data_IF_564666874387
#
_entry.id   IF_564666874387
#
_cell.length_a   1.000
_cell.length_b   1.000
_cell.length_c   1.000
_cell.angle_alpha   90.00
_cell.angle_beta   90.00
_cell.angle_gamma   90.00
#
_symmetry.space_group_name_H-M   'P 1'
#
loop_
_entity.id
_entity.type
_entity.pdbx_description
1 polymer ?
#
# COMPACT_ATOMS: atom_id res chain seq x y z
N UNK A 1 23.52 -14.27 -54.69
CA UNK A 1 23.71 -13.60 -54.29
C UNK A 1 23.72 -13.03 -52.75
N UNK A 2 24.30 -13.36 -51.77
CA UNK A 2 24.21 -12.97 -50.54
C UNK A 2 23.15 -12.78 -49.69
N UNK A 3 23.40 -13.57 -48.67
CA UNK A 3 23.12 -13.94 -47.34
C UNK A 3 23.12 -12.66 -46.48
N UNK A 4 21.89 -12.85 -45.24
CA UNK A 4 22.37 -12.95 -44.04
C UNK A 4 21.23 -13.33 -42.88
N UNK A 5 21.74 -14.55 -42.28
CA UNK A 5 21.37 -15.14 -41.01
C UNK A 5 19.33 -14.86 -40.72
N UNK A 6 19.04 -16.18 -39.82
CA UNK A 6 19.55 -17.57 -39.37
C UNK A 6 19.74 -17.14 -38.16
N UNK A 7 19.14 -17.29 -36.59
CA UNK A 7 18.76 -18.35 -36.66
C UNK A 7 17.63 -17.85 -35.04
N UNK A 8 16.49 -18.10 -34.55
CA UNK A 8 15.54 -19.65 -34.65
C UNK A 8 16.04 -20.01 -33.53
N UNK A 9 15.96 -20.79 -32.58
CA UNK A 9 15.20 -21.80 -31.80
C UNK A 9 14.28 -21.54 -30.81
N UNK A 10 13.01 -21.59 -32.24
CA UNK A 10 11.84 -22.62 -31.64
C UNK A 10 12.30 -24.04 -31.05
N UNK A 11 11.93 -24.09 -29.89
CA UNK A 11 11.63 -25.61 -29.51
C UNK A 11 10.04 -25.97 -30.10
N UNK A 12 9.70 -27.03 -29.99
CA UNK A 12 8.63 -27.32 -31.36
C UNK A 12 7.20 -28.27 -30.63
N UNK A 13 6.60 -27.99 -29.66
CA UNK A 13 5.33 -29.01 -29.28
C UNK A 13 3.99 -27.76 -28.61
N UNK A 14 3.54 -27.68 -30.02
CA UNK A 14 2.00 -27.77 -29.81
C UNK A 14 0.73 -27.28 -31.06
N UNK A 15 0.69 -27.95 -31.97
CA UNK A 15 -0.52 -27.75 -33.00
C UNK A 15 -2.16 -27.67 -31.96
N UNK A 16 -2.50 -26.72 -31.85
CA UNK A 16 -3.60 -26.53 -31.46
C UNK A 16 -4.52 -25.15 -30.51
N UNK A 17 -3.33 -24.12 -30.31
CA UNK A 17 -3.97 -22.99 -29.93
C UNK A 17 -3.85 -21.29 -31.03
N UNK A 18 -4.97 -21.70 -31.96
CA UNK A 18 -5.26 -20.98 -32.77
C UNK A 18 -6.92 -20.66 -33.29
N UNK A 19 -7.64 -20.98 -32.62
CA UNK A 19 -8.83 -20.49 -32.46
C UNK A 19 -9.75 -20.10 -30.78
N UNK A 20 -9.10 -20.26 -29.89
CA UNK A 20 -9.59 -19.55 -28.34
C UNK A 20 -9.31 -18.46 -28.01
N UNK A 21 -8.43 -17.63 -28.86
CA UNK A 21 -7.06 -16.68 -28.20
C UNK A 21 -7.92 -15.51 -27.89
N UNK A 22 -8.99 -15.08 -28.22
CA UNK A 22 -9.78 -13.71 -28.18
C UNK A 22 -10.55 -14.06 -26.83
N UNK A 23 -11.51 -14.63 -26.35
CA UNK A 23 -12.62 -14.87 -25.64
C UNK A 23 -11.75 -15.08 -24.31
N UNK A 24 -11.19 -16.16 -23.85
CA UNK A 24 -10.64 -16.43 -22.75
C UNK A 24 -9.56 -15.36 -21.86
N UNK A 25 -8.94 -14.55 -22.88
CA UNK A 25 -8.42 -13.13 -22.10
C UNK A 25 -9.06 -12.33 -21.34
N UNK A 26 -9.87 -12.18 -21.93
CA UNK A 26 -10.63 -10.95 -21.02
C UNK A 26 -11.78 -11.74 -19.80
N UNK A 27 -11.83 -13.02 -20.07
CA UNK A 27 -12.67 -13.35 -18.70
C UNK A 27 -11.41 -14.07 -17.64
N UNK A 28 -10.67 -14.69 -17.95
CA UNK A 28 -9.26 -14.62 -17.12
C UNK A 28 -8.80 -14.02 -16.52
N UNK A 29 -8.59 -12.73 -16.78
CA UNK A 29 -8.43 -11.64 -15.87
C UNK A 29 -9.23 -10.65 -14.76
N UNK A 30 -10.65 -10.74 -15.47
CA UNK A 30 -11.94 -10.49 -14.30
C UNK A 30 -11.61 -11.72 -13.19
N UNK A 31 -11.58 -12.99 -13.41
CA UNK A 31 -11.95 -14.05 -12.34
C UNK A 31 -10.60 -13.86 -11.29
N UNK A 32 -9.16 -13.64 -12.05
CA UNK A 32 -8.09 -13.55 -11.18
C UNK A 32 -7.95 -12.20 -10.02
N UNK A 33 -8.86 -11.22 -10.98
CA UNK A 33 -8.57 -9.89 -9.93
C UNK A 33 -9.62 -9.98 -8.60
N UNK A 34 -10.74 -10.63 -9.31
CA UNK A 34 -11.68 -11.07 -8.45
C UNK A 34 -11.47 -11.73 -6.77
N UNK A 35 -10.67 -12.77 -7.52
CA UNK A 35 -10.30 -13.61 -6.73
C UNK A 35 -8.78 -13.51 -5.57
N UNK A 36 -8.13 -12.50 -6.45
CA UNK A 36 -7.07 -11.96 -5.43
C UNK A 36 -7.48 -10.71 -4.72
N UNK A 37 -8.59 -10.05 -4.78
CA UNK A 37 -9.22 -8.78 -3.89
C UNK A 37 -10.17 -9.69 -3.03
N UNK A 38 -10.84 -10.41 -2.87
CA UNK A 38 -11.47 -11.15 -2.04
C UNK A 38 -10.50 -11.91 -0.53
N UNK A 39 -9.41 -12.85 -1.32
CA UNK A 39 -8.51 -13.21 -0.60
C UNK A 39 -7.31 -12.02 0.43
N UNK A 40 -7.21 -11.01 -0.64
CA UNK A 40 -6.67 -9.70 -0.24
C UNK A 40 -7.53 -8.70 1.11
N UNK A 41 -8.55 -8.99 0.86
CA UNK A 41 -9.82 -8.75 1.93
C UNK A 41 -10.10 -9.72 3.22
N UNK A 42 -9.90 -10.86 2.95
CA UNK A 42 -9.51 -11.81 4.14
C UNK A 42 -8.09 -11.49 5.14
N UNK A 43 -7.02 -11.39 3.61
CA UNK A 43 -6.07 -10.84 4.30
C UNK A 43 -5.76 -9.38 5.56
N UNK A 44 -6.51 -8.95 4.81
CA UNK A 44 -6.57 -7.51 6.30
C UNK A 44 -7.09 -7.69 7.51
N UNK A 45 -8.43 -8.39 7.55
CA UNK A 45 -8.79 -9.40 8.44
C UNK A 45 -8.10 -10.07 9.83
N UNK A 46 -7.18 -11.02 9.34
CA UNK A 46 -6.29 -11.43 10.40
C UNK A 46 -5.77 -10.69 11.51
N UNK A 47 -4.88 -10.23 11.26
CA UNK A 47 -4.51 -9.40 12.22
C UNK A 47 -5.09 -8.66 13.45
N UNK A 48 -6.30 -8.40 12.44
CA UNK A 48 -7.19 -7.50 13.69
C UNK A 48 -7.72 -8.39 14.62
N UNK A 49 -8.07 -10.08 13.76
CA UNK A 49 -8.80 -11.34 14.35
C UNK A 49 -8.18 -11.73 14.87
N UNK A 50 -6.54 -11.57 14.97
CA UNK A 50 -5.31 -12.25 15.82
C UNK A 50 -5.24 -11.66 17.20
N UNK A 51 -5.57 -9.78 16.95
CA UNK A 51 -5.26 -9.54 17.62
C UNK A 51 -6.64 -9.67 18.90
N UNK A 52 -8.11 -9.35 18.38
CA UNK A 52 -8.76 -10.33 19.05
C UNK A 52 -8.64 -11.11 20.15
N UNK A 53 -8.48 -12.88 19.01
CA UNK A 53 -8.44 -13.81 19.36
C UNK A 53 -7.28 -13.72 21.01
N UNK A 54 -6.01 -13.18 20.64
CA UNK A 54 -5.19 -12.86 21.58
C UNK A 54 -5.33 -12.23 23.14
N UNK A 55 -6.28 -11.23 22.72
CA UNK A 55 -7.32 -10.33 23.71
C UNK A 55 -8.22 -11.29 24.42
N UNK A 56 -8.96 -11.96 23.61
CA UNK A 56 -9.81 -12.94 24.21
C UNK A 56 -9.17 -14.46 24.95
N UNK A 57 -8.26 -15.04 24.35
CA UNK A 57 -7.39 -15.65 24.91
C UNK A 57 -6.09 -15.72 26.25
N UNK A 58 -6.20 -14.68 25.97
CA UNK A 58 -5.66 -13.72 27.27
C UNK A 58 -6.70 -13.61 28.43
N UNK A 59 -7.83 -12.82 28.21
CA UNK A 59 -9.05 -12.65 28.89
C UNK A 59 -9.35 -14.09 29.30
N UNK A 60 -9.50 -15.29 29.02
CA UNK A 60 -9.73 -16.65 29.36
C UNK A 60 -8.62 -17.01 29.93
N UNK A 61 -7.03 -16.78 29.77
CA UNK A 61 -6.21 -17.49 30.75
C UNK A 61 -5.58 -16.69 31.91
N UNK A 62 -6.68 -15.60 31.77
CA UNK A 62 -6.33 -14.63 33.66
C UNK A 62 -6.97 -15.14 34.41
N UNK A 63 -7.99 -16.23 34.60
CA UNK A 63 -8.73 -16.98 35.03
C UNK A 63 -7.56 -17.98 35.98
N UNK A 64 -6.13 -18.25 35.39
CA UNK A 64 -5.43 -19.29 36.03
C UNK A 64 -4.04 -19.08 35.75
N UNK A 65 -3.33 -18.33 35.81
CA UNK A 65 -1.76 -18.35 35.37
C UNK A 65 -1.20 -16.69 36.14
N UNK A 66 -0.15 -17.15 37.02
CA UNK A 66 0.45 -16.51 37.74
C UNK A 66 1.33 -14.75 37.14
N UNK A 67 0.50 -14.10 36.45
CA UNK A 67 1.07 -12.81 35.50
C UNK A 67 1.25 -11.87 36.20
N UNK A 68 2.45 -11.39 35.97
CA UNK A 68 2.96 -9.88 36.83
C UNK A 68 1.91 -9.01 36.44
N UNK A 69 1.68 -8.17 37.52
CA UNK A 69 0.58 -7.42 37.36
C UNK A 69 0.93 -6.00 36.29
N UNK A 70 1.75 -5.51 36.05
CA UNK A 70 2.61 -4.76 34.97
C UNK A 70 2.26 -5.35 33.60
N UNK A 71 2.45 -6.38 33.20
CA UNK A 71 2.49 -7.01 31.74
C UNK A 71 0.66 -6.84 31.28
N UNK A 72 -0.08 -7.12 32.56
CA UNK A 72 -1.65 -6.61 32.45
C UNK A 72 -1.92 -4.97 32.35
N UNK A 73 -1.01 -4.50 32.60
CA UNK A 73 -1.43 -2.65 32.77
C UNK A 73 -1.36 -2.40 31.12
N UNK A 74 0.08 -3.39 30.45
CA UNK A 74 0.24 -2.53 29.02
C UNK A 74 -0.45 -3.21 28.31
N UNK A 75 -0.83 -4.94 28.36
CA UNK A 75 -2.04 -5.13 27.57
C UNK A 75 -3.52 -4.66 27.35
N UNK A 76 -3.77 -3.78 29.07
CA UNK A 76 -4.65 -2.97 28.52
C UNK A 76 -4.70 -1.62 28.11
N UNK A 77 -3.18 -1.00 27.62
CA UNK A 77 -2.91 -0.24 26.19
C UNK A 77 -3.18 -0.79 25.08
N UNK A 78 -3.40 -1.92 24.71
CA UNK A 78 -4.03 -2.79 23.63
C UNK A 78 -5.26 -2.55 23.00
N UNK A 79 -6.18 -1.65 24.12
CA UNK A 79 -7.42 -1.48 23.79
C UNK A 79 -7.91 -0.09 23.51
N UNK A 80 -6.54 0.55 23.70
CA UNK A 80 -6.61 1.68 23.15
C UNK A 80 -6.45 1.87 21.43
N UNK A 81 -5.78 1.00 20.95
CA UNK A 81 -6.10 0.83 19.56
C UNK A 81 -7.48 0.08 19.23
N UNK A 82 -8.63 0.21 19.77
CA UNK A 82 -9.68 0.25 19.30
C UNK A 82 -10.16 1.69 18.68
N UNK A 83 -9.83 2.41 19.70
CA UNK A 83 -10.12 3.99 18.92
C UNK A 83 -9.60 3.89 17.70
N UNK A 84 -8.30 3.91 17.24
CA UNK A 84 -8.45 3.62 16.05
C UNK A 84 -9.30 3.43 14.44
N UNK A 85 -10.41 2.46 15.14
CA UNK A 85 -11.66 2.30 14.63
C UNK A 85 -12.47 2.90 14.32
N UNK A 86 -12.46 4.54 15.38
CA UNK A 86 -13.31 5.47 15.23
C UNK A 86 -12.98 6.69 14.26
N UNK A 87 -11.38 6.63 14.05
CA UNK A 87 -11.01 7.37 12.80
C UNK A 87 -11.68 7.31 11.50
N UNK A 88 -12.55 5.82 11.37
CA UNK A 88 -13.45 5.69 9.94
C UNK A 88 -14.45 6.64 10.46
N UNK A 89 -14.98 6.93 11.38
CA UNK A 89 -16.08 7.32 11.69
C UNK A 89 -16.36 9.14 11.79
N UNK A 90 -15.27 9.85 11.49
CA UNK A 90 -14.65 11.19 11.54
C UNK A 90 -14.61 11.53 10.15
N UNK A 91 -15.26 12.04 9.69
CA UNK A 91 -15.30 12.87 8.07
C UNK A 91 -14.30 14.04 7.70
N UNK A 92 -13.58 14.26 9.06
CA UNK A 92 -12.13 15.02 8.89
C UNK A 92 -11.18 14.16 8.52
N UNK A 93 -10.54 13.12 9.07
CA UNK A 93 -9.19 12.63 8.80
C UNK A 93 -9.24 11.44 7.81
N UNK A 94 -9.84 11.80 6.50
CA UNK A 94 -9.51 11.27 5.43
C UNK A 94 -8.46 10.34 4.84
N UNK A 95 -7.46 11.36 4.97
CA UNK A 95 -6.01 11.38 4.79
C UNK A 95 -5.20 10.54 5.61
N UNK A 96 -5.36 10.30 7.24
CA UNK A 96 -5.15 9.38 8.01
C UNK A 96 -5.58 8.16 8.44
N UNK A 97 -7.36 7.99 7.37
CA UNK A 97 -7.51 6.82 7.52
C UNK A 97 -7.07 5.91 6.43
N UNK A 98 -6.55 6.33 4.94
CA UNK A 98 -5.90 6.30 4.11
C UNK A 98 -4.52 5.81 4.21
N UNK A 99 -3.66 6.40 5.28
CA UNK A 99 -2.41 6.24 5.62
C UNK A 99 -2.11 4.94 6.24
N UNK A 100 -3.08 4.89 7.28
CA UNK A 100 -3.65 3.49 8.51
C UNK A 100 -3.84 2.15 7.57
N UNK A 101 -4.97 2.78 6.77
CA UNK A 101 -5.49 1.49 5.57
C UNK A 101 -3.86 1.04 4.56
N UNK A 102 -3.00 1.87 4.18
CA UNK A 102 -2.08 1.55 3.15
C UNK A 102 -0.92 0.83 3.82
N UNK A 103 -1.14 0.78 5.49
CA UNK A 103 0.04 0.18 6.47
C UNK A 103 -0.50 -0.60 6.76
N UNK A 104 -1.67 -0.91 6.68
CA UNK A 104 -2.26 -2.32 7.44
C UNK A 104 -2.45 -3.83 6.37
N UNK A 105 -2.48 -3.23 4.93
CA UNK A 105 -2.58 -4.18 3.30
C UNK A 105 -1.08 -4.59 3.23
N UNK A 106 0.07 -3.49 3.34
CA UNK A 106 1.62 -3.88 3.46
C UNK A 106 2.07 -4.70 4.64
N UNK A 107 1.38 -4.79 5.73
CA UNK A 107 2.00 -5.85 6.74
C UNK A 107 1.72 -7.30 6.19
N UNK A 108 1.52 -7.98 5.76
CA UNK A 108 1.72 -8.91 5.16
C UNK A 108 2.99 -9.10 4.66
N UNK A 109 3.14 -8.10 3.51
CA UNK A 109 4.30 -8.86 2.63
C UNK A 109 5.99 -8.06 3.66
N UNK A 110 5.62 -7.13 4.77
CA UNK A 110 6.51 -6.88 5.38
C UNK A 110 7.05 -8.10 6.70
N UNK A 111 5.50 -8.47 6.51
CA UNK A 111 6.08 -9.55 7.84
C UNK A 111 6.27 -11.21 7.27
N UNK A 112 6.45 -11.56 5.92
CA UNK A 112 7.17 -12.38 5.44
C UNK A 112 8.67 -11.69 4.93
N UNK A 113 8.95 -10.72 4.60
CA UNK A 113 10.40 -10.54 4.03
C UNK A 113 11.11 -10.62 5.57
N UNK A 114 10.41 -10.20 6.43
CA UNK A 114 11.53 -9.79 8.18
C UNK A 114 11.05 -11.61 8.76
N UNK A 115 10.76 -12.45 8.11
CA UNK A 115 10.63 -13.89 8.50
C UNK A 115 11.88 -14.37 7.58
N UNK A 116 11.77 -13.76 6.23
CA UNK A 116 13.07 -14.47 5.40
C UNK A 116 14.27 -13.69 5.69
N UNK A 117 14.61 -12.79 6.19
CA UNK A 117 15.14 -11.80 6.81
C UNK A 117 16.09 -12.59 8.04
N UNK A 118 15.02 -13.10 9.20
CA UNK A 118 15.26 -13.50 10.37
C UNK A 118 16.17 -14.83 10.01
N UNK A 119 15.48 -15.78 9.07
CA UNK A 119 16.16 -17.27 8.63
C UNK A 119 17.76 -17.37 7.86
N UNK A 120 18.06 -15.89 7.22
CA UNK A 120 19.14 -15.78 6.57
C UNK A 120 20.19 -15.21 8.02
N UNK A 121 19.68 -14.40 8.84
CA UNK A 121 20.67 -13.77 10.34
C UNK A 121 20.74 -15.58 10.93
N UNK A 122 19.88 -16.02 10.97
CA UNK A 122 19.67 -17.29 11.73
C UNK A 122 20.90 -18.53 11.38
N UNK A 123 21.13 -18.60 9.74
CA UNK A 123 21.96 -19.29 9.64
C UNK A 123 23.70 -18.28 9.55
N UNK A 124 23.63 -17.03 9.28
CA UNK A 124 24.88 -16.25 9.43
C UNK A 124 25.52 -16.77 11.06
N UNK A 125 24.24 -16.77 12.16
CA UNK A 125 24.61 -16.38 13.87
C UNK A 125 25.17 -18.06 13.52
N UNK A 126 24.55 -18.88 13.19
CA UNK A 126 25.09 -20.29 13.48
C UNK A 126 25.99 -20.55 12.82
N UNK A 127 26.83 -20.19 11.64
CA UNK A 127 28.32 -20.23 11.43
C UNK A 127 29.01 -19.10 12.29
N UNK A 128 28.64 -17.85 12.09
CA UNK A 128 30.02 -17.47 13.22
C UNK A 128 29.85 -17.93 15.25
N UNK A 129 28.81 -18.38 15.13
CA UNK A 129 29.09 -18.91 16.43
C UNK A 129 30.11 -20.00 16.94
N UNK A 130 29.85 -20.80 15.90
CA UNK A 130 31.19 -22.24 15.21
C UNK A 130 32.57 -21.78 15.26
N UNK A 131 32.78 -20.31 14.40
CA UNK A 131 33.69 -19.90 14.06
C UNK A 131 34.62 -19.47 15.28
N UNK A 132 33.76 -18.80 15.66
CA UNK A 132 33.93 -17.98 16.94
C UNK A 132 34.62 -19.03 18.57
N UNK A 133 34.07 -19.89 18.65
CA UNK A 133 33.66 -20.80 19.36
C UNK A 133 35.49 -21.58 19.49
N UNK A 134 36.13 -21.44 18.39
CA UNK A 134 37.41 -21.89 17.99
C UNK A 134 38.77 -21.09 19.21
N UNK A 135 38.50 -19.68 18.98
CA UNK A 135 38.62 -18.24 19.88
C UNK A 135 38.04 -18.60 21.45
N UNK A 136 37.08 -18.88 21.79
CA UNK A 136 36.51 -19.01 23.22
C UNK A 136 37.20 -20.24 24.05
N UNK A 137 37.45 -21.06 22.82
CA UNK A 137 37.68 -22.65 24.03
C UNK A 137 39.51 -22.49 23.93
N UNK A 138 39.97 -21.98 23.70
CA UNK A 138 41.42 -21.93 23.91
C UNK A 138 42.00 -20.82 25.03
N UNK A 139 42.55 -21.35 26.09
CA UNK A 139 43.31 -20.97 27.04
C UNK A 139 44.43 -19.86 26.84
N UNK A 140 44.82 -20.03 25.97
CA UNK A 140 45.85 -19.48 25.90
C UNK A 140 45.39 -17.81 25.43
N UNK A 141 44.50 -17.23 25.00
CA UNK A 141 43.79 -16.52 24.84
C UNK A 141 43.32 -15.30 26.00
N UNK A 142 43.61 -14.08 26.03
CA UNK A 142 43.44 -13.69 27.07
C UNK A 142 41.87 -13.42 27.61
N UNK A 143 41.60 -13.51 29.06
CA UNK A 143 40.27 -13.53 29.68
C UNK A 143 39.12 -12.44 29.27
N UNK A 144 39.88 -11.47 29.58
CA UNK A 144 38.77 -10.33 29.40
C UNK A 144 38.61 -9.74 27.75
N UNK A 145 39.28 -10.58 26.43
CA UNK A 145 39.02 -10.64 25.43
C UNK A 145 37.72 -11.54 25.18
N UNK A 146 37.86 -12.64 25.62
CA UNK A 146 37.04 -13.96 25.56
C UNK A 146 35.86 -13.54 26.44
N UNK A 147 35.43 -13.01 27.11
CA UNK A 147 34.30 -12.36 28.05
C UNK A 147 34.03 -11.35 27.24
N UNK A 148 34.08 -10.38 26.73
CA UNK A 148 33.98 -9.75 25.93
C UNK A 148 33.02 -10.27 24.34
N UNK A 149 33.94 -11.12 23.68
CA UNK A 149 33.94 -11.93 22.84
C UNK A 149 32.24 -12.95 23.12
N UNK A 150 32.23 -13.15 24.14
CA UNK A 150 30.77 -14.56 24.84
C UNK A 150 29.85 -13.53 25.10
N UNK A 151 30.25 -12.53 25.33
CA UNK A 151 28.97 -11.53 25.22
C UNK A 151 28.18 -11.01 24.29
N UNK A 152 28.32 -11.18 22.78
CA UNK A 152 27.90 -11.17 21.94
C UNK A 152 27.56 -11.78 20.68
N UNK A 153 29.05 -12.41 20.80
CA UNK A 153 28.99 -13.73 20.10
C UNK A 153 28.75 -15.55 20.67
N UNK A 154 28.67 -15.86 22.05
CA UNK A 154 29.07 -16.65 23.06
C UNK A 154 27.61 -17.93 22.79
N UNK A 155 26.29 -17.48 22.34
CA UNK A 155 25.37 -17.99 22.06
C UNK A 155 25.06 -17.91 21.15
N UNK A 156 23.78 -19.24 20.40
CA UNK A 156 22.98 -18.35 19.13
C UNK A 156 22.14 -17.54 19.38
N UNK A 157 21.53 -17.67 20.40
CA UNK A 157 20.78 -16.21 21.00
C UNK A 157 21.18 -14.96 21.07
N UNK A 158 22.65 -14.67 21.48
CA UNK A 158 23.25 -13.78 21.59
C UNK A 158 23.57 -13.35 19.71
N UNK A 159 24.14 -14.24 19.79
CA UNK A 159 24.70 -13.71 18.33
C UNK A 159 24.01 -13.65 17.47
N UNK A 160 22.66 -14.05 17.50
CA UNK A 160 21.31 -13.60 16.22
C UNK A 160 20.91 -11.87 16.83
N UNK A 161 20.90 -11.78 17.85
CA UNK A 161 20.87 -10.36 18.69
C UNK A 161 21.68 -9.74 18.18
N UNK A 162 22.84 -9.68 18.31
CA UNK A 162 24.47 -9.44 17.92
C UNK A 162 24.30 -8.71 16.37
N UNK A 163 23.90 -9.85 15.51
CA UNK A 163 23.87 -9.64 14.04
C UNK A 163 22.81 -9.02 13.78
N UNK A 164 21.17 -8.87 14.42
CA UNK A 164 20.47 -8.09 14.24
C UNK A 164 20.70 -6.74 14.72
N UNK A 165 21.45 -6.17 15.42
CA UNK A 165 22.01 -5.05 15.83
C UNK A 165 22.96 -4.33 15.13
N UNK A 166 24.04 -5.08 14.45
CA UNK A 166 24.72 -5.21 13.14
C UNK A 166 24.15 -4.66 11.91
N UNK A 167 22.98 -5.19 11.74
CA UNK A 167 21.77 -4.56 10.69
C UNK A 167 21.22 -3.83 10.60
N UNK A 168 20.65 -3.40 12.08
CA UNK A 168 19.88 -2.03 11.87
C UNK A 168 19.66 -1.13 12.86
N UNK A 169 21.16 -1.36 13.78
CA UNK A 169 21.60 -0.59 14.87
C UNK A 169 22.83 0.06 14.77
N UNK A 170 24.05 0.21 16.15
CA UNK A 170 25.22 0.44 15.83
C UNK A 170 26.27 -0.69 15.65
N UNK A 171 26.56 -0.48 14.09
CA UNK A 171 27.37 -1.66 13.57
C UNK A 171 28.79 -1.46 14.74
N UNK A 172 29.15 -0.87 14.94
CA UNK A 172 31.05 -0.49 14.79
C UNK A 172 31.40 -0.88 16.57
N UNK A 173 30.29 -1.17 17.88
CA UNK A 173 31.40 -1.85 18.53
C UNK A 173 31.48 -3.46 18.51
N UNK A 174 29.89 -4.17 18.00
CA UNK A 174 29.82 -5.39 17.42
C UNK A 174 30.71 -6.25 16.73
N UNK A 175 31.13 -5.26 15.48
CA UNK A 175 32.43 -5.46 15.25
C UNK A 175 33.61 -5.20 15.37
N UNK A 176 34.07 -4.05 16.18
CA UNK A 176 35.28 -4.56 16.66
C UNK A 176 35.66 -5.47 17.89
N UNK A 177 34.55 -5.51 18.70
CA UNK A 177 35.03 -6.78 19.28
C UNK A 177 35.53 -7.99 18.58
N UNK A 178 34.99 -8.09 17.30
CA UNK A 178 35.27 -9.33 16.34
C UNK A 178 36.64 -9.43 15.47
N UNK A 179 36.95 -7.70 15.19
CA UNK A 179 38.10 -7.46 14.57
C UNK A 179 39.17 -7.32 15.57
N UNK A 180 39.34 -6.59 16.58
CA UNK A 180 40.47 -6.62 17.80
C UNK A 180 40.90 -7.33 18.52
N UNK A 181 39.27 -8.59 19.01
CA UNK A 181 39.99 -9.37 19.89
C UNK A 181 40.26 -10.82 19.17
N UNK A 182 39.61 -10.82 18.41
CA UNK A 182 39.25 -12.32 17.39
C UNK A 182 40.87 -12.90 16.64
N UNK A 183 39.97 -11.45 14.98
CA UNK A 183 41.22 -11.91 14.58
C UNK A 183 41.14 -10.55 13.26
N UNK A 184 41.92 -9.52 12.56
CA UNK A 184 41.77 -8.74 11.26
C UNK A 184 41.53 -9.68 10.34
N UNK A 185 41.44 -10.51 10.03
CA UNK A 185 40.56 -10.99 9.02
C UNK A 185 39.33 -11.32 9.00
N UNK A 186 38.16 -10.76 10.53
CA UNK A 186 37.31 -10.61 10.60
C UNK A 186 36.52 -9.45 9.97
N UNK A 187 37.41 -8.27 9.70
CA UNK A 187 36.91 -7.32 8.96
C UNK A 187 36.72 -7.46 7.62
N UNK A 188 36.66 -8.71 6.42
CA UNK A 188 36.01 -8.94 5.22
C UNK A 188 35.33 -8.96 5.32
N UNK A 189 34.87 -10.35 6.82
CA UNK A 189 33.52 -10.72 6.75
C UNK A 189 32.76 -9.45 7.44
N UNK A 190 32.72 -8.80 8.08
CA UNK A 190 31.92 -7.77 8.25
C UNK A 190 31.93 -6.97 7.31
N UNK A 191 32.60 -6.14 6.96
CA UNK A 191 32.48 -5.51 5.38
C UNK A 191 31.58 -6.29 4.43
N UNK A 192 31.92 -7.11 4.37
CA UNK A 192 30.81 -7.84 3.38
C UNK A 192 29.71 -8.15 3.43
N UNK A 193 29.06 -8.58 4.69
CA UNK A 193 28.27 -8.49 5.46
C UNK A 193 27.05 -7.36 5.24
N UNK A 194 27.84 -6.08 5.79
CA UNK A 194 27.30 -4.83 6.03
C UNK A 194 26.64 -4.89 4.27
N UNK A 195 28.25 -4.88 3.51
CA UNK A 195 27.85 -4.36 1.66
C UNK A 195 26.39 -5.12 1.77
N UNK A 196 26.27 -6.63 2.04
CA UNK A 196 24.90 -7.27 1.36
C UNK A 196 23.66 -7.03 1.96
N UNK A 197 23.69 -7.37 3.62
CA UNK A 197 22.38 -6.76 4.54
C UNK A 197 22.34 -5.52 4.23
N UNK A 198 23.33 -4.62 5.16
CA UNK A 198 22.60 -3.31 5.26
C UNK A 198 22.44 -2.49 3.78
N UNK A 199 23.22 -2.64 2.61
CA UNK A 199 23.09 -1.93 1.50
C UNK A 199 21.66 -2.98 0.48
N UNK A 200 21.83 -3.66 0.71
CA UNK A 200 20.83 -4.67 -0.47
C UNK A 200 20.02 -4.72 -0.11
N UNK A 201 19.67 -5.78 1.34
CA UNK A 201 18.67 -6.12 1.72
C UNK A 201 17.55 -5.73 2.62
N UNK A 202 18.14 -4.71 3.49
CA UNK A 202 17.27 -3.80 4.07
C UNK A 202 17.01 -2.82 3.11
N UNK A 203 17.59 -2.61 2.24
CA UNK A 203 17.64 -1.36 1.25
C UNK A 203 15.76 -1.91 0.14
N UNK A 204 16.15 -3.18 -0.09
CA UNK A 204 15.68 -3.82 -0.95
C UNK A 204 13.63 -3.83 -0.02
N UNK A 205 13.85 -4.47 0.91
CA UNK A 205 12.18 -4.96 1.88
C UNK A 205 12.07 -2.82 1.79
N UNK A 206 13.08 -2.34 2.29
CA UNK A 206 12.16 -0.96 2.21
C UNK A 206 11.59 -0.09 0.66
N UNK A 207 12.43 -0.94 -0.41
CA UNK A 207 11.46 -0.64 -1.73
C UNK A 207 10.43 -1.14 -2.17
N UNK A 208 10.43 -2.10 -1.57
CA UNK A 208 9.27 -3.52 -1.43
C UNK A 208 8.10 -2.94 -1.08
N UNK A 209 8.47 -2.50 0.55
CA UNK A 209 7.29 -1.72 1.36
C UNK A 209 6.92 -0.48 0.65
N UNK A 210 7.28 -0.02 0.02
CA UNK A 210 6.64 1.74 -0.03
C UNK A 210 6.15 1.37 -1.22
N UNK A 211 6.72 0.50 -2.48
CA UNK A 211 5.68 0.45 -2.84
C UNK A 211 4.55 0.06 -3.34
N UNK A 212 4.40 -1.05 -2.32
CA UNK A 212 3.07 -1.39 -1.86
C UNK A 212 2.19 -0.66 -1.12
N UNK A 213 3.04 0.22 -0.67
CA UNK A 213 1.98 1.26 0.41
C UNK A 213 1.49 2.20 -0.49
N UNK A 214 2.37 2.42 -1.75
CA UNK A 214 1.76 3.56 -2.75
C UNK A 214 0.54 2.88 -3.47
N UNK A 215 0.96 1.97 -3.99
CA UNK A 215 -0.32 1.02 -4.93
C UNK A 215 -1.42 0.68 -4.44
N UNK A 216 -1.46 0.59 -2.58
CA UNK A 216 -2.57 0.61 -2.14
C UNK A 216 -3.42 1.99 -2.57
N UNK A 217 -2.52 2.78 -1.71
CA UNK A 217 -2.80 4.31 -1.82
C UNK A 217 -3.55 4.39 -3.11
N UNK A 218 -2.67 4.49 -4.13
CA UNK A 218 -3.20 4.85 -5.62
C UNK A 218 -4.69 4.03 -6.06
N UNK A 219 -4.73 2.85 -5.64
CA UNK A 219 -5.91 1.98 -5.80
C UNK A 219 -7.22 2.18 -5.05
N UNK A 220 -7.12 2.68 -3.78
CA UNK A 220 -8.12 2.89 -2.50
C UNK A 220 -9.46 4.06 -3.17
N UNK A 221 -10.29 2.74 -4.22
CA UNK A 221 -11.42 3.68 -4.48
C UNK A 221 -12.76 4.44 -3.70
N UNK A 222 -12.00 4.49 -2.16
CA UNK A 222 -12.73 5.78 -1.35
C UNK A 222 -11.84 6.84 -1.88
N UNK A 223 -11.36 7.20 -2.17
CA UNK A 223 -10.58 8.03 -2.67
C UNK A 223 -11.01 8.79 -4.21
N UNK A 224 -10.74 7.86 -4.70
CA UNK A 224 -11.59 8.28 -6.51
C UNK A 224 -12.96 8.12 -6.04
N UNK A 225 -13.68 7.56 -5.08
CA UNK A 225 -15.08 7.91 -4.86
C UNK A 225 -15.38 9.19 -4.39
N UNK A 226 -15.12 9.38 -3.35
CA UNK A 226 -14.90 10.89 -2.71
C UNK A 226 -14.53 12.09 -3.60
N UNK A 227 -13.13 11.51 -4.34
CA UNK A 227 -12.77 13.07 -5.20
C UNK A 227 -13.87 13.29 -5.92
N UNK A 228 -13.98 12.05 -7.12
CA UNK A 228 -15.41 12.23 -8.04
C UNK A 228 -16.37 12.87 -7.34
N UNK A 229 -16.90 12.69 -6.79
CA UNK A 229 -18.48 13.12 -5.55
C UNK A 229 -17.92 14.78 -5.23
N UNK A 230 -16.75 15.45 -4.67
CA UNK A 230 -16.30 15.76 -4.79
C UNK A 230 -16.72 17.10 -5.88
N UNK A 231 -16.27 16.48 -6.85
CA UNK A 231 -16.01 16.89 -8.44
C UNK A 231 -17.03 17.01 -8.64
N UNK A 232 -18.29 16.27 -8.68
CA UNK A 232 -19.59 16.66 -9.24
C UNK A 232 -20.71 17.27 -8.17
N UNK A 233 -20.17 17.59 -6.91
CA UNK A 233 -20.84 18.72 -5.62
C UNK A 233 -20.16 20.23 -6.36
N UNK A 234 -18.95 19.89 -6.87
CA UNK A 234 -18.87 21.53 -7.33
C UNK A 234 -19.33 21.87 -8.53
N UNK A 235 -19.27 21.05 -9.44
CA UNK A 235 -19.67 20.81 -10.72
C UNK A 235 -21.28 21.14 -10.67
N UNK A 236 -22.29 20.73 -9.42
CA UNK A 236 -23.35 21.30 -9.71
C UNK A 236 -23.49 22.60 -8.92
N UNK A 237 -23.07 22.43 -8.36
CA UNK A 237 -23.21 24.05 -7.44
C UNK A 237 -22.66 24.88 -8.55
N UNK A 238 -21.37 25.24 -9.47
CA UNK A 238 -21.38 26.39 -10.13
C UNK A 238 -22.46 25.96 -11.56
N UNK A 239 -22.98 25.14 -11.65
CA UNK A 239 -24.00 25.13 -12.27
C UNK A 239 -25.40 25.40 -11.76
N UNK A 240 -25.31 25.44 -10.44
CA UNK A 240 -26.71 26.00 -10.11
C UNK A 240 -26.47 27.13 -10.29
N UNK A 241 -25.36 27.92 -10.05
CA UNK A 241 -25.14 29.35 -9.99
C UNK A 241 -25.42 29.67 -11.41
N UNK A 242 -25.04 29.21 -12.11
CA UNK A 242 -24.96 29.75 -13.43
C UNK A 242 -26.64 30.18 -14.13
N UNK A 243 -27.23 28.58 -13.71
CA UNK A 243 -28.60 28.71 -13.95
C UNK A 243 -29.78 29.84 -12.86
N UNK A 244 -29.25 30.18 -11.62
CA UNK A 244 -29.61 31.32 -11.04
C UNK A 244 -29.13 32.62 -11.67
N UNK A 245 -28.24 32.72 -12.27
CA UNK A 245 -27.90 33.97 -12.96
C UNK A 245 -28.42 34.22 -13.81
N UNK A 246 -29.40 32.96 -14.28
CA UNK A 246 -29.45 32.83 -16.07
C UNK A 246 -31.10 32.93 -16.06
N UNK A 247 -31.96 32.97 -14.88
CA UNK A 247 -33.47 32.61 -14.74
C UNK A 247 -33.62 34.37 -14.45
N UNK A 248 -34.33 34.92 -15.24
CA UNK A 248 -34.83 36.14 -15.69
C UNK A 248 -36.29 36.13 -14.58
N UNK A 249 -36.69 35.08 -15.06
CA UNK A 249 -38.51 34.97 -14.66
C UNK A 249 -38.60 35.10 -13.10
N UNK A 250 -37.24 34.24 -12.84
CA UNK A 250 -37.30 33.83 -10.93
C UNK A 250 -38.01 32.36 -10.83
N UNK A 251 -38.48 32.04 -11.49
CA UNK A 251 -39.40 30.84 -11.49
C UNK A 251 -38.51 29.38 -11.29
N UNK A 252 -37.46 29.47 -11.00
CA UNK A 252 -36.66 28.34 -11.07
C UNK A 252 -36.22 27.48 -11.72
N UNK A 253 -36.81 27.80 -13.13
CA UNK A 253 -36.30 26.75 -14.29
C UNK A 253 -36.08 27.69 -14.96
N UNK A 254 -35.21 27.21 -16.60
CA UNK A 254 -35.11 27.41 -17.49
C UNK A 254 -35.04 27.53 -19.03
N UNK A 255 -36.19 29.05 -19.31
CA UNK A 255 -36.71 28.62 -20.44
C UNK A 255 -35.96 28.77 -21.17
N UNK A 256 -36.14 28.37 -23.21
CA UNK A 256 -35.44 27.78 -23.97
C UNK A 256 -35.07 29.21 -24.77
N UNK A 257 -35.46 30.79 -24.80
CA UNK A 257 -35.10 31.63 -25.39
C UNK A 257 -33.85 32.18 -24.03
N UNK A 258 -34.37 32.28 -23.00
CA UNK A 258 -33.98 32.27 -21.93
C UNK A 258 -31.86 32.26 -21.72
N UNK A 259 -31.84 30.54 -22.35
CA UNK A 259 -30.77 29.39 -22.30
C UNK A 259 -29.92 30.15 -23.95
N UNK A 260 -31.03 30.44 -24.93
CA UNK A 260 -29.96 31.37 -26.01
C UNK A 260 -29.39 32.38 -26.18
N UNK A 261 -29.91 33.45 -24.77
CA UNK A 261 -29.49 34.60 -24.66
C UNK A 261 -28.49 34.67 -24.04
N UNK A 262 -28.21 33.39 -22.48
CA UNK A 262 -26.78 33.04 -22.58
C UNK A 262 -25.50 32.65 -23.55
N UNK A 263 -26.70 31.85 -23.84
CA UNK A 263 -25.10 31.09 -25.03
C UNK A 263 -24.54 32.05 -26.22
N UNK A 264 -25.60 33.00 -26.32
CA UNK A 264 -24.87 34.53 -26.65
C UNK A 264 -23.24 34.88 -26.38
N UNK A 265 -23.56 34.74 -25.01
CA UNK A 265 -22.23 35.10 -24.36
C UNK A 265 -21.16 34.34 -24.76
N UNK A 266 -20.07 34.47 -25.67
CA UNK A 266 -18.72 33.59 -25.88
C UNK A 266 -18.44 33.10 -24.82
N UNK A 267 -17.92 33.87 -23.64
CA UNK A 267 -17.37 33.37 -22.63
C UNK A 267 -18.27 32.49 -22.25
N UNK A 268 -19.60 32.04 -21.91
CA UNK A 268 -20.16 30.88 -21.16
C UNK A 268 -20.66 29.85 -22.19
N UNK A 269 -20.16 30.02 -23.16
CA UNK A 269 -20.52 28.83 -24.20
C UNK A 269 -18.99 28.21 -24.34
N UNK A 270 -17.51 28.79 -24.55
CA UNK A 270 -16.84 28.42 -24.29
C UNK A 270 -16.58 27.56 -22.67
N UNK A 271 -17.06 28.24 -21.90
CA UNK A 271 -17.01 27.59 -20.47
C UNK A 271 -17.71 26.48 -20.47
N UNK A 272 -19.18 26.38 -21.00
CA UNK A 272 -20.03 24.77 -21.02
C UNK A 272 -18.91 23.81 -21.74
N UNK A 273 -18.61 24.43 -23.16
CA UNK A 273 -17.60 23.04 -23.96
C UNK A 273 -16.54 23.01 -22.96
N UNK A 274 -16.10 23.37 -22.23
CA UNK A 274 -14.87 23.20 -21.20
C UNK A 274 -15.42 21.97 -19.90
N UNK A 275 -17.32 22.01 -19.85
CA UNK A 275 -17.58 21.34 -18.92
C UNK A 275 -18.05 19.89 -19.55
N UNK A 276 -17.61 19.58 -20.90
CA UNK A 276 -18.19 18.31 -21.96
C UNK A 276 -19.61 18.48 -22.31
N UNK A 277 -19.83 20.06 -22.71
CA UNK A 277 -21.17 20.07 -23.26
C UNK A 277 -20.87 20.76 -24.32
N UNK A 278 -21.52 19.76 -25.89
CA UNK A 278 -20.96 21.01 -26.47
C UNK A 278 -22.07 21.48 -27.43
N UNK A 279 -21.75 22.81 -27.14
CA UNK A 279 -22.75 23.79 -27.74
C UNK A 279 -22.44 23.92 -29.36
N UNK A 280 -21.67 23.94 -30.45
CA UNK A 280 -22.11 23.68 -31.79
C UNK A 280 -22.91 23.28 -32.30
N UNK A 281 -23.19 21.85 -31.42
CA UNK A 281 -24.58 21.22 -31.85
C UNK A 281 -26.01 21.90 -31.99
N UNK A 282 -25.91 22.88 -31.16
CA UNK A 282 -27.15 23.80 -30.53
C UNK A 282 -28.27 24.54 -31.98
N UNK A 283 -27.70 24.01 -33.28
CA UNK A 283 -28.44 25.15 -33.94
C UNK A 283 -29.62 24.56 -34.28
N UNK A 284 -29.96 23.60 -33.88
CA UNK A 284 -31.13 22.54 -33.87
C UNK A 284 -31.86 22.36 -32.33
N UNK A 285 -32.23 23.44 -31.45
CA UNK A 285 -33.32 23.31 -30.71
C UNK A 285 -33.31 21.79 -29.68
N UNK A 286 -34.06 21.26 -30.52
CA UNK A 286 -35.24 19.73 -30.26
C UNK A 286 -33.86 18.74 -29.69
N UNK A 287 -32.72 18.67 -30.82
CA UNK A 287 -31.83 17.92 -30.76
C UNK A 287 -30.80 17.82 -29.45
N UNK A 288 -30.21 19.18 -28.62
CA UNK A 288 -29.89 19.33 -27.61
C UNK A 288 -30.18 18.99 -26.56
N UNK A 289 -31.80 19.34 -26.37
CA UNK A 289 -32.51 18.76 -25.03
C UNK A 289 -32.93 17.62 -24.96
N UNK A 290 -32.71 16.67 -26.17
CA UNK A 290 -32.81 15.20 -25.96
C UNK A 290 -31.95 14.21 -25.71
N UNK A 291 -30.66 15.13 -25.77
CA UNK A 291 -29.76 14.33 -24.94
C UNK A 291 -29.25 14.63 -23.71
N UNK A 292 -29.51 15.62 -23.18
CA UNK A 292 -28.58 16.28 -21.93
C UNK A 292 -30.07 16.27 -20.95
N UNK A 293 -30.89 15.74 -21.28
CA UNK A 293 -32.59 16.06 -20.37
C UNK A 293 -32.10 15.48 -18.77
N UNK A 294 -31.45 14.26 -19.41
CA UNK A 294 -31.21 13.69 -17.55
C UNK A 294 -29.66 14.44 -17.28
N UNK A 295 -28.57 15.35 -17.59
CA UNK A 295 -27.35 15.35 -17.16
C UNK A 295 -27.18 16.57 -16.12
N UNK A 296 -28.08 17.57 -16.39
CA UNK A 296 -28.54 19.28 -15.98
C UNK A 296 -29.19 18.70 -14.18
N UNK A 297 -30.12 17.27 -14.30
CA UNK A 297 -30.55 17.78 -13.03
C UNK A 297 -31.47 18.67 -12.48
N UNK A 298 -32.40 19.71 -13.22
CA UNK A 298 -32.82 20.52 -12.99
C UNK A 298 -34.31 19.92 -13.55
N UNK A 299 -35.67 20.46 -12.92
CA UNK A 299 -37.11 20.40 -13.28
C UNK A 299 -37.78 21.59 -14.54
N UNK A 300 -37.83 20.44 -15.58
CA UNK A 300 -37.85 21.69 -16.81
C UNK A 300 -39.37 21.48 -17.61
N UNK A 301 -39.95 22.70 -18.07
CA UNK A 301 -41.22 22.89 -18.20
C UNK A 301 -40.97 22.98 -19.67
N UNK A 302 -41.90 21.94 -20.68
CA UNK A 302 -42.23 22.53 -21.80
C UNK A 302 -42.93 22.87 -21.96
N UNK A 303 -42.32 24.62 -22.73
CA UNK A 303 -43.69 25.55 -23.21
C UNK A 303 -44.80 25.35 -23.79
N UNK A 304 -45.12 24.25 -24.14
CA UNK A 304 -46.30 23.65 -25.10
C UNK A 304 -47.40 23.86 -24.27
N UNK A 305 -47.39 24.56 -22.83
CA UNK A 305 -49.40 24.83 -23.21
C UNK A 305 -49.80 25.66 -23.87
N UNK A 306 -50.70 24.99 -24.72
CA UNK A 306 -51.21 25.08 -25.39
C UNK A 306 -52.14 26.57 -24.86
#
# INVERSE_FOLDING_TARGET
>A
MLAARCHFWCDPWNIMDLCLGSAVWYTCSDDFVATDIDQRLKDVGYPLRFVVVAWAVDTATSASLPVDPMLLRLLRLIKLFRLLRLIRKVKGFDSLYIMVTSIKASFSALLWSTVLLFAVLATIALVLTTLVDVYLNNDSNPLEGRLRVFEYYGTFTRCSLTLLELTLANWVPASRVLTEDVSEFYTIFVLTFQASMGFSVVKVIMGVFLQNTFSVAANDDVIMMNSKDRALQTHKLKMSILFSAADINGDGRLDSEEFADILADPMVSRWLSAMGFDTSIMGSEDTWWSDHRGALGVPFCDGKST
#
